data_IF_072080688159
#
_entry.id   IF_072080688159
#
_cell.length_a   1.000
_cell.length_b   1.000
_cell.length_c   1.000
_cell.angle_alpha   90.00
_cell.angle_beta   90.00
_cell.angle_gamma   90.00
#
_symmetry.space_group_name_H-M   'P 1'
#
loop_
_entity.id
_entity.type
_entity.pdbx_description
1 polymer ?
#
# COMPACT_ATOMS: atom_id res chain seq x y z
N UNK A 1 -3.59 2.74 78.23
CA UNK A 1 -3.80 1.54 79.21
C UNK A 1 -5.02 0.64 78.50
N UNK A 2 -4.41 -0.37 79.03
CA UNK A 2 -5.28 -1.54 79.31
C UNK A 2 -6.31 -2.53 77.78
N UNK A 3 -5.69 -3.72 77.43
CA UNK A 3 -5.83 -4.78 76.99
C UNK A 3 -6.37 -5.81 76.78
N UNK A 4 -6.33 -6.76 76.69
CA UNK A 4 -7.26 -7.99 76.64
C UNK A 4 -6.54 -8.19 74.77
N UNK A 5 -5.84 -9.54 74.37
CA UNK A 5 -5.36 -10.52 74.84
C UNK A 5 -6.31 -11.69 75.08
N UNK A 6 -6.54 -12.62 73.90
CA UNK A 6 -6.89 -13.58 73.95
C UNK A 6 -5.82 -14.88 73.46
N UNK A 7 -5.74 -16.07 73.61
CA UNK A 7 -4.58 -16.94 73.65
C UNK A 7 -5.25 -18.11 73.41
N UNK A 8 -5.13 -18.71 72.23
CA UNK A 8 -5.53 -20.31 71.90
C UNK A 8 -5.68 -20.77 71.02
N UNK A 9 -5.52 -21.99 69.99
CA UNK A 9 -4.53 -23.13 70.82
C UNK A 9 -4.30 -23.88 69.72
N UNK A 10 -2.80 -24.25 70.25
CA UNK A 10 -1.87 -25.18 69.34
C UNK A 10 -2.28 -26.38 69.62
N UNK A 11 -1.97 -27.15 68.74
CA UNK A 11 -2.11 -28.84 68.75
C UNK A 11 -1.40 -29.18 67.85
N UNK A 12 -0.08 -29.73 68.08
CA UNK A 12 0.78 -30.58 67.88
C UNK A 12 -0.04 -32.09 67.54
N UNK A 13 1.15 -32.43 66.55
CA UNK A 13 1.57 -34.12 66.06
C UNK A 13 2.43 -34.06 64.88
N UNK A 14 3.64 -34.63 64.45
CA UNK A 14 4.08 -35.38 65.14
C UNK A 14 5.34 -36.17 64.10
N UNK A 15 6.54 -36.40 64.51
CA UNK A 15 6.94 -37.45 63.79
C UNK A 15 7.89 -37.09 62.69
N UNK A 16 9.33 -36.92 62.58
CA UNK A 16 10.15 -37.61 61.19
C UNK A 16 11.03 -36.98 60.45
N UNK A 17 12.22 -36.94 61.12
CA UNK A 17 13.40 -36.78 60.37
C UNK A 17 13.77 -37.40 59.18
N UNK A 18 13.97 -37.07 58.10
CA UNK A 18 14.56 -37.55 56.85
C UNK A 18 15.19 -36.32 56.51
N UNK A 19 16.74 -36.68 56.29
CA UNK A 19 17.40 -35.41 55.55
C UNK A 19 17.18 -35.67 53.86
N UNK A 20 16.86 -34.58 53.02
CA UNK A 20 17.43 -34.27 51.47
C UNK A 20 17.40 -32.95 51.44
N UNK A 21 19.06 -32.71 51.04
CA UNK A 21 19.68 -31.51 50.61
C UNK A 21 18.66 -31.38 49.81
N UNK A 22 18.54 -29.43 50.00
CA UNK A 22 17.89 -28.62 49.23
C UNK A 22 18.87 -28.16 48.44
N UNK A 23 18.09 -28.25 47.03
CA UNK A 23 19.23 -28.15 45.29
C UNK A 23 19.32 -26.39 45.68
N UNK A 24 20.31 -25.75 44.64
CA UNK A 24 20.66 -24.03 45.21
C UNK A 24 19.43 -23.74 43.63
N UNK A 25 18.45 -22.81 44.18
CA UNK A 25 17.88 -21.72 43.23
C UNK A 25 18.21 -21.09 42.49
N UNK A 26 18.58 -21.09 41.82
CA UNK A 26 19.39 -20.60 40.02
C UNK A 26 18.46 -18.84 40.15
N UNK A 27 18.99 -18.19 40.94
CA UNK A 27 18.34 -16.82 40.17
C UNK A 27 18.33 -16.24 39.06
N UNK A 28 17.56 -16.56 38.19
CA UNK A 28 17.33 -16.68 36.83
C UNK A 28 16.85 -15.00 37.11
N UNK A 29 17.92 -14.02 36.46
CA UNK A 29 17.07 -12.71 35.75
C UNK A 29 16.05 -12.91 34.75
N UNK A 30 15.34 -12.59 35.26
CA UNK A 30 14.37 -12.11 33.89
C UNK A 30 14.83 -11.93 32.69
N UNK A 31 14.75 -12.08 31.44
CA UNK A 31 15.12 -11.15 30.27
C UNK A 31 14.47 -10.59 30.08
N UNK A 32 14.92 -9.02 30.52
CA UNK A 32 14.16 -7.99 29.91
C UNK A 32 13.73 -8.22 28.00
N UNK A 33 12.56 -8.17 28.36
CA UNK A 33 12.07 -8.48 26.63
C UNK A 33 12.36 -7.08 26.21
N UNK A 34 13.28 -6.94 25.17
CA UNK A 34 13.20 -5.25 24.68
C UNK A 34 12.13 -5.85 23.69
N UNK A 35 11.35 -5.09 23.49
CA UNK A 35 10.28 -5.01 22.44
C UNK A 35 10.86 -4.58 21.40
N UNK A 36 11.34 -5.61 20.57
CA UNK A 36 11.48 -5.09 18.95
C UNK A 36 10.61 -4.43 18.42
N UNK A 37 10.52 -3.23 18.16
CA UNK A 37 9.63 -2.64 17.39
C UNK A 37 9.52 -3.20 15.92
N UNK A 38 8.50 -4.09 15.93
CA UNK A 38 7.61 -4.55 14.70
C UNK A 38 7.48 -3.68 13.80
N UNK A 39 8.20 -3.96 12.48
CA UNK A 39 8.49 -2.86 11.40
C UNK A 39 6.59 -2.78 11.09
N UNK A 40 6.25 -1.68 10.72
CA UNK A 40 5.24 -1.08 10.41
C UNK A 40 4.28 -1.87 9.42
N UNK A 41 3.20 -2.39 9.33
CA UNK A 41 2.73 -3.49 9.23
C UNK A 41 2.44 -2.71 7.37
N UNK A 42 2.48 -3.55 6.45
CA UNK A 42 2.91 -2.75 5.35
C UNK A 42 0.87 -2.31 5.25
N UNK A 43 0.84 -1.52 4.97
CA UNK A 43 -0.53 -0.69 4.38
C UNK A 43 -0.60 -1.84 2.93
N UNK A 44 -2.27 -1.88 3.14
CA UNK A 44 -2.80 -2.10 1.66
C UNK A 44 -2.44 -1.25 0.62
N UNK A 45 -2.10 -1.90 -0.48
CA UNK A 45 -1.14 -0.96 -1.90
C UNK A 45 -2.12 0.13 -1.88
N UNK A 46 -3.72 -0.32 -2.52
CA UNK A 46 -4.36 1.09 -3.06
C UNK A 46 -4.74 2.08 -1.47
N UNK A 47 -4.54 1.68 -0.17
CA UNK A 47 -4.14 2.96 0.70
C UNK A 47 -3.42 3.64 0.28
N UNK A 48 -2.24 3.05 -0.01
CA UNK A 48 -1.21 4.18 0.35
C UNK A 48 -0.84 4.67 -1.26
N UNK A 49 -1.79 4.06 -2.63
CA UNK A 49 -1.96 4.80 -3.59
C UNK A 49 -2.65 5.97 -3.42
N UNK A 50 -4.15 5.78 -3.18
CA UNK A 50 -4.88 6.35 -2.29
C UNK A 50 -4.14 8.12 -1.87
N UNK A 51 -3.58 7.50 -0.68
CA UNK A 51 -2.88 8.99 -0.25
C UNK A 51 -1.52 9.83 -0.91
N UNK A 52 -0.77 8.99 -1.73
CA UNK A 52 0.06 9.45 -2.41
C UNK A 52 -0.50 10.78 -3.54
N UNK A 53 -1.65 10.30 -4.40
CA UNK A 53 -2.57 10.92 -5.49
C UNK A 53 -3.11 12.22 -4.42
N UNK A 54 -2.95 12.18 -3.44
CA UNK A 54 -3.66 13.70 -3.01
C UNK A 54 -2.59 14.67 -3.26
N UNK A 55 -1.54 14.38 -3.80
CA UNK A 55 -0.25 15.32 -4.10
C UNK A 55 -0.58 15.69 -5.42
N UNK A 56 -0.59 16.49 -6.26
CA UNK A 56 -1.28 16.72 -7.51
C UNK A 56 0.01 16.61 -8.84
N UNK A 57 1.07 16.36 -8.55
CA UNK A 57 2.12 16.06 -9.27
C UNK A 57 1.99 14.30 -9.59
N UNK A 58 2.02 14.04 -8.09
CA UNK A 58 1.57 12.16 -7.93
C UNK A 58 0.44 12.00 -9.14
N UNK A 59 -0.35 12.34 -8.88
CA UNK A 59 -1.91 12.27 -9.72
C UNK A 59 -1.91 12.73 -11.20
N UNK A 60 -0.98 13.75 -11.71
CA UNK A 60 -0.76 14.14 -12.79
C UNK A 60 0.20 13.25 -13.34
N UNK A 61 1.58 12.45 -12.65
CA UNK A 61 2.05 11.57 -13.20
C UNK A 61 1.15 9.89 -13.31
N UNK A 62 0.74 9.45 -12.66
CA UNK A 62 -0.23 8.36 -13.00
C UNK A 62 -0.95 8.55 -13.48
N UNK A 63 -1.83 9.36 -13.70
CA UNK A 63 -2.57 9.99 -15.37
C UNK A 63 -2.39 9.75 -16.71
N UNK A 64 -1.03 10.74 -16.38
CA UNK A 64 0.25 10.39 -18.00
C UNK A 64 0.63 8.78 -18.06
N UNK A 65 0.73 8.03 -16.70
CA UNK A 65 1.30 6.75 -17.17
C UNK A 65 0.03 5.39 -17.76
N UNK A 66 -1.08 6.05 -17.17
CA UNK A 66 -2.72 5.40 -17.39
C UNK A 66 -2.76 5.87 -18.93
N UNK A 67 -2.64 7.31 -19.17
CA UNK A 67 -2.63 7.29 -20.82
C UNK A 67 -2.06 6.87 -21.63
N UNK A 68 -0.50 6.67 -21.39
CA UNK A 68 0.57 6.00 -22.10
C UNK A 68 0.34 4.52 -21.91
N UNK A 69 -0.18 3.90 -21.93
CA UNK A 69 -0.61 2.34 -21.10
C UNK A 69 -1.76 1.97 -22.91
N UNK A 70 -2.42 3.45 -22.91
CA UNK A 70 -3.34 3.21 -24.28
C UNK A 70 -4.41 2.77 -23.69
N UNK A 71 -4.53 2.03 -22.64
CA UNK A 71 -6.63 1.46 -22.48
C UNK A 71 -7.21 2.39 -21.72
N UNK A 72 -8.02 2.79 -22.15
CA UNK A 72 -9.27 3.48 -21.56
C UNK A 72 -9.78 3.26 -20.16
N UNK A 73 -9.73 1.80 -20.10
CA UNK A 73 -10.41 1.52 -18.78
C UNK A 73 -9.65 1.55 -17.60
N UNK A 74 -7.82 1.82 -18.21
CA UNK A 74 -6.83 1.73 -17.06
C UNK A 74 -7.42 3.46 -16.76
N UNK A 75 -7.12 4.38 -17.64
CA UNK A 75 -7.59 6.00 -17.57
C UNK A 75 -9.15 6.08 -16.43
N UNK A 76 -9.83 5.17 -16.96
CA UNK A 76 -10.98 5.51 -16.07
C UNK A 76 -10.86 5.07 -14.26
N UNK A 77 -10.37 4.10 -14.24
CA UNK A 77 -9.83 3.76 -13.34
C UNK A 77 -8.44 4.62 -12.17
N UNK A 78 -7.64 5.11 -12.88
CA UNK A 78 -6.98 6.33 -12.40
C UNK A 78 -7.55 7.30 -12.02
N UNK A 79 -8.51 7.35 -13.00
CA UNK A 79 -9.22 8.70 -12.50
C UNK A 79 -10.13 9.08 -11.71
N UNK A 80 -10.71 7.62 -11.56
CA UNK A 80 -11.81 7.27 -9.94
C UNK A 80 -10.56 7.32 -8.69
N UNK A 81 -9.50 6.72 -9.12
CA UNK A 81 -8.49 6.68 -7.55
C UNK A 81 -8.12 8.22 -7.57
N UNK A 82 -7.61 8.96 -8.53
CA UNK A 82 -7.39 10.89 -8.44
C UNK A 82 -8.98 10.83 -7.64
N UNK A 83 -9.52 11.09 -7.87
CA UNK A 83 -11.48 11.20 -7.60
C UNK A 83 -11.36 10.76 -6.10
N UNK A 84 -11.02 9.65 -5.50
CA UNK A 84 -11.13 9.31 -4.14
C UNK A 84 -9.82 9.79 -3.63
N UNK A 85 -8.64 10.11 -3.77
CA UNK A 85 -7.87 11.00 -2.91
C UNK A 85 -8.36 12.44 -2.83
N UNK A 86 -8.86 13.02 -4.03
CA UNK A 86 -8.75 14.87 -4.18
C UNK A 86 -10.45 15.09 -3.51
N UNK A 87 -10.75 13.89 -2.46
CA UNK A 87 -12.07 14.12 -1.43
C UNK A 87 -13.16 13.38 -1.90
N UNK A 88 -13.17 12.59 -2.48
CA UNK A 88 -13.91 11.62 -2.97
C UNK A 88 -15.18 11.60 -4.53
N UNK A 89 -15.06 10.89 -4.69
CA UNK A 89 -16.36 10.60 -6.63
C UNK A 89 -17.29 11.90 -6.51
N UNK A 90 -17.93 11.77 -5.28
CA UNK A 90 -19.18 12.48 -5.02
C UNK A 90 -19.15 13.98 -4.66
N UNK A 91 -17.66 14.51 -4.45
CA UNK A 91 -17.20 15.54 -4.40
C UNK A 91 -17.15 16.24 -5.31
N UNK A 92 -16.20 15.59 -6.32
CA UNK A 92 -15.79 15.70 -7.47
C UNK A 92 -16.52 16.03 -8.14
N UNK A 93 -18.03 15.65 -8.52
CA UNK A 93 -19.14 15.69 -9.37
C UNK A 93 -19.79 16.48 -9.03
N UNK A 94 -19.82 17.06 -7.63
CA UNK A 94 -20.26 18.40 -7.23
C UNK A 94 -19.66 19.41 -7.58
N UNK A 95 -18.26 19.68 -7.52
CA UNK A 95 -16.97 20.61 -8.29
C UNK A 95 -17.59 20.90 -10.01
N UNK A 96 -17.70 19.51 -10.56
CA UNK A 96 -17.74 19.33 -12.07
C UNK A 96 -19.41 19.54 -12.71
N UNK A 97 -20.19 19.64 -11.06
CA UNK A 97 -21.42 19.92 -12.25
C UNK A 97 -21.97 18.63 -12.71
N UNK A 98 -21.22 17.71 -12.25
CA UNK A 98 -22.10 16.29 -13.06
C UNK A 98 -23.04 15.73 -11.45
N UNK A 99 -24.05 14.82 -12.65
CA UNK A 99 -24.68 14.25 -11.62
C UNK A 99 -23.92 12.46 -11.19
N UNK A 100 -24.22 12.58 -9.87
CA UNK A 100 -23.55 11.44 -8.82
C UNK A 100 -23.18 10.11 -10.06
N UNK A 101 -24.67 9.64 -10.26
CA UNK A 101 -24.80 8.68 -11.59
C UNK A 101 -23.67 8.63 -12.45
N UNK A 102 -23.68 9.68 -13.17
CA UNK A 102 -23.22 9.96 -13.96
C UNK A 102 -22.21 10.27 -14.07
N UNK A 103 -21.26 10.41 -13.28
CA UNK A 103 -19.90 10.27 -12.66
C UNK A 103 -19.43 8.91 -12.63
N UNK A 104 -19.81 8.39 -11.59
CA UNK A 104 -19.69 6.89 -11.00
C UNK A 104 -19.87 6.07 -12.79
N UNK A 105 -20.81 6.03 -13.66
CA UNK A 105 -20.93 5.38 -14.80
C UNK A 105 -19.31 6.06 -15.50
N UNK A 106 -19.23 6.80 -15.62
CA UNK A 106 -18.26 7.98 -16.50
C UNK A 106 -16.76 7.17 -16.33
N UNK A 107 -16.58 6.98 -14.94
CA UNK A 107 -15.26 6.77 -13.55
C UNK A 107 -15.21 5.14 -13.90
N UNK A 108 -16.36 4.33 -14.54
CA UNK A 108 -16.01 3.22 -14.50
C UNK A 108 -15.39 2.37 -15.65
N UNK A 109 -15.28 0.96 -15.92
CA UNK A 109 -13.87 0.38 -16.88
C UNK A 109 -14.38 0.59 -17.95
N UNK A 110 -15.68 0.76 -18.56
CA UNK A 110 -16.36 0.83 -19.65
C UNK A 110 -16.69 2.43 -19.87
N UNK A 111 -16.13 3.47 -18.64
CA UNK A 111 -17.12 4.41 -18.84
C UNK A 111 -16.54 4.98 -20.48
N UNK A 112 -17.05 5.97 -21.19
CA UNK A 112 -16.65 7.13 -22.07
C UNK A 112 -16.98 8.23 -22.03
N UNK A 113 -16.62 9.08 -21.63
CA UNK A 113 -16.92 10.57 -21.26
C UNK A 113 -16.71 11.45 -22.02
N UNK A 114 -17.56 12.36 -22.60
CA UNK A 114 -17.33 13.10 -23.62
C UNK A 114 -16.25 14.39 -22.92
N UNK A 115 -15.23 14.80 -24.09
CA UNK A 115 -14.58 15.39 -23.44
C UNK A 115 -14.72 16.55 -22.61
N UNK A 116 -15.72 16.99 -22.87
CA UNK A 116 -16.39 18.16 -22.04
C UNK A 116 -16.55 17.77 -20.74
N UNK A 117 -16.82 16.50 -20.18
CA UNK A 117 -17.08 15.72 -18.62
C UNK A 117 -15.75 15.48 -18.04
N UNK A 118 -14.85 14.78 -19.26
CA UNK A 118 -13.83 14.66 -18.31
C UNK A 118 -13.02 15.97 -18.42
N UNK A 119 -12.68 16.56 -19.22
CA UNK A 119 -12.44 17.70 -18.19
C UNK A 119 -12.98 18.82 -17.45
N UNK A 120 -14.30 18.57 -17.03
CA UNK A 120 -14.62 19.17 -16.13
C UNK A 120 -14.49 18.48 -14.39
N UNK A 121 -14.41 17.21 -15.28
CA UNK A 121 -13.39 15.83 -13.67
C UNK A 121 -11.89 16.82 -13.01
N UNK A 122 -11.35 16.54 -14.70
CA UNK A 122 -9.60 16.95 -14.40
C UNK A 122 -9.47 18.41 -13.35
N UNK A 123 -10.11 19.20 -13.69
CA UNK A 123 -10.20 20.58 -13.40
C UNK A 123 -10.63 20.86 -12.13
N UNK A 124 -11.88 19.93 -11.60
CA UNK A 124 -12.46 19.66 -10.44
C UNK A 124 -11.26 19.11 -9.14
N UNK A 125 -10.45 18.29 -9.85
CA UNK A 125 -9.23 17.50 -9.31
C UNK A 125 -8.39 18.21 -9.18
N UNK A 126 -8.05 19.76 -10.01
CA UNK A 126 -6.99 20.78 -9.96
C UNK A 126 -5.79 20.71 -10.71
N UNK A 127 -6.37 19.43 -12.62
CA UNK A 127 -5.78 18.88 -13.16
C UNK A 127 -6.19 19.49 -14.65
N UNK A 128 -5.15 19.45 -15.95
CA UNK A 128 -5.92 20.00 -16.97
C UNK A 128 -4.82 19.12 -17.78
N UNK A 129 -5.67 18.62 -18.99
CA UNK A 129 -5.53 18.01 -20.30
C UNK A 129 -4.49 18.96 -21.06
N UNK A 130 -3.39 18.11 -21.42
CA UNK A 130 -2.33 19.39 -21.95
C UNK A 130 -1.76 18.23 -23.90
N UNK A 131 -1.20 18.96 -24.46
CA UNK A 131 -0.89 17.74 -25.86
C UNK A 131 0.39 17.94 -25.78
N UNK A 132 1.33 17.04 -26.26
CA UNK A 132 3.07 17.06 -26.50
C UNK A 132 2.74 15.83 -27.98
N UNK A 133 3.82 16.49 -28.59
CA UNK A 133 3.93 15.28 -29.79
C UNK A 133 4.24 13.84 -29.38
N UNK A 134 3.75 13.19 -30.03
CA UNK A 134 3.85 12.18 -30.01
C UNK A 134 5.08 11.40 -30.78
N UNK A 135 6.30 10.96 -29.17
CA UNK A 135 7.37 10.51 -29.36
C UNK A 135 7.24 9.12 -30.62
N UNK A 136 8.11 9.30 -31.44
CA UNK A 136 8.29 7.99 -32.17
C UNK A 136 9.06 7.00 -31.61
N UNK A 137 8.30 6.02 -30.96
CA UNK A 137 8.75 5.00 -29.65
C UNK A 137 9.78 4.14 -30.77
N UNK A 138 11.27 4.22 -30.38
CA UNK A 138 11.80 4.18 -31.25
C UNK A 138 11.92 2.07 -31.61
N UNK A 139 12.00 1.93 -32.47
CA UNK A 139 11.35 0.28 -33.11
C UNK A 139 12.56 -0.37 -33.29
N UNK A 140 13.65 0.36 -32.68
CA UNK A 140 15.21 0.04 -32.75
C UNK A 140 15.85 -0.54 -31.78
N UNK A 141 15.29 -0.61 -30.78
CA UNK A 141 16.09 -1.54 -29.68
C UNK A 141 15.53 -3.30 -29.87
N UNK A 142 14.99 -3.78 -30.66
CA UNK A 142 14.01 -5.10 -31.32
C UNK A 142 14.80 -5.78 -32.09
N UNK A 143 15.53 -4.91 -33.18
CA UNK A 143 15.62 -5.51 -34.44
C UNK A 143 17.40 -5.56 -34.40
N UNK A 144 18.11 -4.65 -33.18
CA UNK A 144 19.71 -4.67 -33.24
C UNK A 144 19.97 -6.14 -32.30
N UNK A 145 19.07 -6.64 -31.76
CA UNK A 145 19.51 -7.88 -30.52
C UNK A 145 19.24 -9.13 -31.36
N UNK A 146 18.64 -8.97 -32.75
CA UNK A 146 18.60 -10.20 -33.47
C UNK A 146 19.69 -10.52 -34.56
N UNK A 147 20.70 -9.24 -34.84
CA UNK A 147 21.42 -9.46 -35.83
C UNK A 147 22.22 -10.30 -35.36
N UNK A 148 23.05 -9.68 -33.77
CA UNK A 148 24.23 -10.12 -33.14
C UNK A 148 24.26 -11.39 -33.36
N UNK A 149 22.52 -12.66 -32.64
CA UNK A 149 23.34 -13.88 -32.17
C UNK A 149 23.05 -15.02 -33.55
N UNK A 150 23.41 -13.81 -34.83
CA UNK A 150 23.43 -15.10 -35.94
C UNK A 150 24.63 -15.50 -36.32
N UNK A 151 25.92 -14.12 -36.28
CA UNK A 151 26.76 -14.15 -36.33
C UNK A 151 27.67 -15.23 -35.65
N UNK A 152 27.38 -15.31 -34.48
CA UNK A 152 28.48 -16.30 -33.74
C UNK A 152 28.05 -17.58 -34.02
N UNK A 153 26.96 -18.01 -34.58
CA UNK A 153 26.11 -19.55 -34.50
C UNK A 153 26.90 -20.04 -35.88
N UNK A 154 27.52 -19.25 -36.66
CA UNK A 154 27.88 -19.61 -38.13
C UNK A 154 29.33 -19.92 -38.22
N UNK A 155 30.33 -19.25 -36.58
CA UNK A 155 32.03 -19.45 -36.97
C UNK A 155 32.11 -20.73 -36.37
N UNK A 156 30.89 -21.60 -35.34
CA UNK A 156 31.42 -22.47 -34.56
C UNK A 156 30.49 -23.74 -35.36
N UNK A 157 30.53 -24.24 -36.50
CA UNK A 157 29.94 -24.94 -37.25
C UNK A 157 31.00 -24.93 -38.52
N UNK A 158 32.02 -24.67 -38.58
CA UNK A 158 33.24 -24.40 -39.55
C UNK A 158 34.51 -24.34 -38.97
N UNK A 159 34.47 -25.04 -37.68
CA UNK A 159 36.06 -25.37 -36.98
C UNK A 159 35.41 -27.18 -36.16
#
# INVERSE_FOLDING_TARGET
MTSIIEIRHYQSAEGGRTSTVPKPISKTTKPVRRKSRAAAPSLPYEDSLIESLKDRNEAAAYLEAAIEDGDQAVLMLALRHVAQAQGGVAEIARRAKLTREATYKMLSKVGNPALSSLTAVLAATGLRLSVKPVEKRQQKATATKLAGTKTIKAELQAA
#
